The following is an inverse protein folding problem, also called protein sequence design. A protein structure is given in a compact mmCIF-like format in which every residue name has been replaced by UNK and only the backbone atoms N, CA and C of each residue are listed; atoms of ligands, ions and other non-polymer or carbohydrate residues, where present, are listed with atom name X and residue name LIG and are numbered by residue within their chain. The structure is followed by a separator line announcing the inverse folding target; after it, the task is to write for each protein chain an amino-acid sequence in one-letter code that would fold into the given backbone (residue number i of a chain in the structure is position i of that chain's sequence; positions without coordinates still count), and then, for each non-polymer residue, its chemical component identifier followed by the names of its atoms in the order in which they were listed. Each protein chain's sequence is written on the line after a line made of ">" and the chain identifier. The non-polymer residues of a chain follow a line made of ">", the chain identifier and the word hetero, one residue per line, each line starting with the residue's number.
data_IF_849806499552
#
_entry.id   IF_849806499552
#
_cell.length_a   1.000
_cell.length_b   1.000
_cell.length_c   1.000
_cell.angle_alpha   90.00
_cell.angle_beta   90.00
_cell.angle_gamma   90.00
#
_symmetry.space_group_name_H-M   'P 1'
#
loop_
_entity.id
_entity.type
_entity.pdbx_description
1 polymer ?
#
# COMPACT_ATOMS: atom_id res chain seq x y z
N UNK A 1 -5.28 -12.39 8.41
CA UNK A 1 -5.79 -10.88 7.60
C UNK A 1 -4.40 -10.21 8.27
N UNK A 2 -3.87 -9.60 7.38
CA UNK A 2 -2.62 -9.07 7.54
C UNK A 2 -1.76 -8.29 9.21
N UNK A 3 -0.73 -9.04 9.90
CA UNK A 3 0.13 -8.46 10.41
C UNK A 3 0.40 -7.03 10.16
N UNK A 4 0.52 -6.29 9.20
CA UNK A 4 1.29 -5.25 8.26
C UNK A 4 0.25 -4.03 9.40
N UNK A 5 -1.13 -4.24 9.41
CA UNK A 5 -1.70 -2.77 10.09
C UNK A 5 -3.05 -3.83 11.48
N UNK A 6 -1.88 -4.83 11.98
CA UNK A 6 -3.08 -5.05 13.29
C UNK A 6 -2.77 -4.42 13.89
N UNK A 7 -3.66 -4.46 14.83
CA UNK A 7 -3.54 -3.63 16.53
C UNK A 7 -3.28 -2.09 16.13
N UNK A 8 -3.35 -1.56 14.81
CA UNK A 8 -3.25 -0.20 14.76
C UNK A 8 -4.10 0.47 13.76
N UNK A 9 -4.97 1.51 14.37
CA UNK A 9 -6.00 2.15 13.59
C UNK A 9 -5.48 2.81 12.05
N UNK A 10 -6.13 2.82 11.39
CA UNK A 10 -5.46 3.79 10.14
C UNK A 10 -6.44 5.26 10.22
N UNK A 11 -5.87 6.20 10.35
CA UNK A 11 -6.14 8.11 9.85
C UNK A 11 -7.13 7.88 8.65
N UNK A 12 -8.12 8.21 8.56
CA UNK A 12 -8.95 9.38 7.21
C UNK A 12 -7.97 10.07 6.82
N UNK A 13 -8.27 11.03 5.49
CA UNK A 13 -8.26 12.03 5.32
C UNK A 13 -8.78 13.09 6.33
N UNK A 14 -9.76 12.78 6.97
CA UNK A 14 -10.19 13.95 7.96
C UNK A 14 -10.25 13.79 9.51
N UNK A 15 -9.22 12.73 9.54
CA UNK A 15 -8.56 12.44 11.23
C UNK A 15 -9.31 11.38 12.00
N UNK A 16 -10.57 10.99 11.20
CA UNK A 16 -11.01 9.64 12.17
C UNK A 16 -9.90 8.33 11.99
N UNK A 17 -10.07 7.54 13.29
CA UNK A 17 -9.36 6.40 13.11
C UNK A 17 -10.52 5.26 12.98
N UNK A 18 -10.01 4.42 11.91
CA UNK A 18 -10.70 3.52 10.99
C UNK A 18 -10.17 2.26 11.23
N UNK A 19 -10.74 0.72 11.65
CA UNK A 19 -10.28 -0.14 11.24
C UNK A 19 -9.86 -0.99 10.21
N UNK A 20 -8.32 -0.97 9.99
CA UNK A 20 -8.12 -1.78 8.87
C UNK A 20 -8.10 -2.89 7.77
N UNK A 21 -8.89 -3.66 9.16
CA UNK A 21 -9.92 -5.20 8.53
C UNK A 21 -11.03 -4.68 8.08
N UNK A 22 -12.23 -3.57 8.13
CA UNK A 22 -13.32 -2.98 7.68
C UNK A 22 -12.94 -2.65 6.31
N UNK A 23 -11.69 -1.52 6.37
CA UNK A 23 -11.56 -0.29 5.26
C UNK A 23 -10.93 -1.16 4.15
N UNK A 24 -10.13 -1.83 4.43
CA UNK A 24 -9.06 -2.37 3.24
C UNK A 24 -9.93 -3.70 2.64
N UNK A 25 -11.04 -4.58 3.13
CA UNK A 25 -11.56 -5.40 3.13
C UNK A 25 -11.93 -5.85 1.08
N UNK A 26 -11.28 -6.77 0.59
CA UNK A 26 -11.38 -6.83 -0.81
C UNK A 26 -10.55 -6.06 -2.00
N UNK A 27 -10.13 -4.95 -1.24
CA UNK A 27 -9.12 -3.96 -1.89
C UNK A 27 -7.37 -4.44 -2.22
N UNK A 28 -7.36 -3.71 -3.45
CA UNK A 28 -5.75 -3.45 -3.69
C UNK A 28 -5.39 -2.63 -2.68
N UNK A 29 -4.09 -1.99 -1.96
CA UNK A 29 -3.75 -1.27 -1.13
C UNK A 29 -2.57 -0.47 -1.99
N UNK A 30 -2.34 0.74 -1.45
CA UNK A 30 -1.12 1.16 -2.51
C UNK A 30 -0.51 2.33 -1.03
N UNK A 31 0.53 1.60 -0.57
CA UNK A 31 1.45 1.89 -0.29
C UNK A 31 2.67 2.95 -0.40
N UNK A 32 2.57 4.32 -0.16
CA UNK A 32 3.03 5.36 -0.65
C UNK A 32 4.07 6.09 0.66
N UNK A 33 5.43 5.82 -0.24
CA UNK A 33 6.52 6.16 0.89
C UNK A 33 6.69 7.54 -0.21
N UNK A 34 7.11 8.59 0.81
CA UNK A 34 7.33 9.54 0.67
C UNK A 34 7.80 10.71 1.58
N UNK A 35 8.12 12.04 1.74
CA UNK A 35 8.63 13.13 2.70
C UNK A 35 10.02 13.13 3.29
N UNK A 36 10.68 12.45 2.13
CA UNK A 36 11.98 11.93 2.52
C UNK A 36 13.04 13.39 3.26
N UNK A 37 12.39 14.71 2.73
CA UNK A 37 12.46 16.16 2.75
C UNK A 37 12.15 16.73 4.25
N UNK A 38 11.36 16.24 4.75
CA UNK A 38 10.28 16.01 5.95
C UNK A 38 11.68 15.52 7.19
N UNK A 39 12.41 16.39 7.93
CA UNK A 39 13.28 15.72 9.22
C UNK A 39 12.30 15.20 10.21
N UNK A 40 11.11 15.58 10.51
CA UNK A 40 10.34 14.55 11.46
C UNK A 40 10.02 13.61 11.26
N UNK A 41 9.77 13.47 9.57
CA UNK A 41 8.83 12.16 8.46
C UNK A 41 9.73 11.01 9.24
N UNK A 42 11.59 11.72 8.53
CA UNK A 42 12.73 10.82 8.43
C UNK A 42 12.90 10.25 10.07
N UNK A 43 12.73 10.37 10.95
CA UNK A 43 12.74 9.71 12.20
C UNK A 43 11.69 9.37 12.84
N UNK A 44 10.53 9.67 11.80
CA UNK A 44 9.10 8.67 12.61
C UNK A 44 8.97 7.24 11.64
N UNK A 45 9.75 7.48 10.26
CA UNK A 45 9.57 6.35 9.25
C UNK A 45 10.02 5.29 9.71
N UNK A 46 11.64 4.77 10.26
CA UNK A 46 12.29 3.99 10.90
C UNK A 46 11.24 3.11 12.09
N UNK A 47 10.35 3.79 12.82
CA UNK A 47 9.32 2.93 13.81
C UNK A 47 8.45 2.27 13.20
N UNK A 48 8.39 2.61 11.67
CA UNK A 48 7.42 1.52 10.91
C UNK A 48 8.33 0.81 10.10
N UNK A 49 7.79 -0.77 10.90
CA UNK A 49 9.00 -2.31 9.94
C UNK A 49 8.08 -1.85 8.54
N UNK A 50 7.43 -1.39 7.96
CA UNK A 50 6.57 -1.19 6.70
C UNK A 50 7.75 -0.80 5.76
N UNK A 51 9.02 -0.17 6.06
CA UNK A 51 10.01 0.22 5.33
C UNK A 51 11.17 -0.71 5.22
N UNK A 52 11.36 -1.42 6.23
CA UNK A 52 11.98 -2.54 6.41
C UNK A 52 11.50 -4.05 5.71
N UNK A 53 9.80 -3.85 5.69
CA UNK A 53 9.43 -5.28 5.35
C UNK A 53 8.97 -4.89 3.98
N UNK A 54 9.17 -3.91 3.18
CA UNK A 54 9.00 -3.49 1.78
C UNK A 54 10.16 -3.27 1.19
N UNK A 55 11.72 -3.12 1.69
CA UNK A 55 13.01 -2.85 1.52
C UNK A 55 12.87 -1.71 0.66
N UNK A 56 12.25 -0.55 1.53
CA UNK A 56 11.96 0.82 0.77
C UNK A 56 13.33 1.53 1.24
N UNK A 57 14.43 1.37 0.16
CA UNK A 57 15.63 2.09 0.38
C UNK A 57 15.74 3.47 -0.33
N UNK A 58 15.11 3.99 -1.43
CA UNK A 58 15.10 5.44 -1.47
C UNK A 58 13.22 5.54 -2.09
N UNK A 59 13.15 7.05 -1.89
CA UNK A 59 11.58 7.59 -1.83
C UNK A 59 11.71 8.77 -2.89
N UNK A 60 10.65 8.96 -3.59
CA UNK A 60 9.25 8.72 -3.55
C UNK A 60 9.29 7.19 -3.88
N UNK A 61 8.25 6.11 -3.15
CA UNK A 61 8.04 4.95 -3.83
C UNK A 61 6.41 4.58 -3.75
N UNK A 62 5.99 3.75 -4.29
CA UNK A 62 4.38 3.17 -4.26
C UNK A 62 5.29 1.99 -4.55
N UNK A 63 4.27 1.13 -3.51
CA UNK A 63 4.48 -0.56 -3.66
C UNK A 63 2.77 -1.01 -3.66
N UNK A 64 2.36 -1.83 -4.31
CA UNK A 64 0.63 -2.38 -4.36
C UNK A 64 1.00 -3.60 -4.01
N UNK A 65 0.44 -3.91 -2.91
CA UNK A 65 -0.17 -4.87 -2.07
C UNK A 65 -1.26 -4.92 -2.34
N UNK A 66 -1.26 -6.52 -1.92
CA UNK A 66 -2.79 -7.76 -1.66
C UNK A 66 -3.01 -6.58 -0.38
N UNK A 67 -4.63 -7.34 0.27
CA UNK A 67 -5.37 -6.89 1.40
C UNK A 67 -4.75 -7.89 2.20
N UNK A 68 -3.45 -9.06 1.44
CA UNK A 68 -2.88 -9.89 2.21
C UNK A 68 -1.70 -9.08 2.59
N UNK A 69 -1.07 -8.02 2.70
CA UNK A 69 -0.01 -7.42 2.32
C UNK A 69 1.03 -7.80 1.50
N UNK A 70 0.91 -9.01 0.77
CA UNK A 70 1.75 -10.03 -0.21
C UNK A 70 2.05 -8.79 -1.61
N UNK A 71 3.08 -8.32 -2.01
CA UNK A 71 3.07 -7.58 -3.14
C UNK A 71 2.85 -7.73 -4.25
N UNK A 72 1.97 -7.29 -5.03
CA UNK A 72 1.98 -6.91 -6.60
C UNK A 72 2.77 -6.65 -6.84
N UNK A 73 3.68 -5.41 -6.66
CA UNK A 73 4.73 -4.61 -7.00
C UNK A 73 5.27 -3.69 -6.51
N UNK A 74 6.84 -3.68 -6.65
CA UNK A 74 6.90 -2.48 -6.01
C UNK A 74 7.15 -1.59 -6.79
N UNK A 75 7.08 -1.31 -8.19
CA UNK A 75 7.51 -0.25 -9.09
C UNK A 75 5.94 0.22 -9.83
N UNK A 76 5.27 0.65 -8.58
CA UNK A 76 3.52 1.43 -8.87
C UNK A 76 4.10 2.60 -9.13
N UNK A 77 4.95 3.32 -8.99
CA UNK A 77 5.41 4.78 -9.59
C UNK A 77 5.25 4.60 -10.94
N UNK A 78 6.58 3.58 -11.30
CA UNK A 78 7.24 3.69 -12.45
C UNK A 78 5.79 3.40 -14.05
N UNK A 79 5.15 2.45 -13.28
CA UNK A 79 4.14 1.79 -14.01
C UNK A 79 3.04 3.20 -14.41
N UNK A 80 2.88 3.44 -12.86
CA UNK A 80 1.62 4.74 -13.57
C UNK A 80 2.64 5.89 -14.43
N UNK A 81 3.64 6.07 -14.16
CA UNK A 81 4.36 7.17 -15.12
C UNK A 81 4.04 6.91 -16.79
N UNK A 82 4.42 5.56 -16.64
CA UNK A 82 4.92 4.73 -17.98
C UNK A 82 3.49 4.20 -18.77
N UNK A 83 2.47 3.88 -18.19
CA UNK A 83 1.52 3.36 -18.81
C UNK A 83 -0.10 3.98 -18.46
N UNK A 84 -0.20 5.37 -17.56
CA UNK A 84 -1.09 5.43 -17.16
C UNK A 84 -2.17 4.59 -16.34
N UNK A 85 -3.51 4.84 -16.44
CA UNK A 85 -4.40 4.26 -15.46
C UNK A 85 -4.56 2.76 -16.48
N UNK A 86 -3.72 2.42 -17.28
CA UNK A 86 -4.10 0.78 -18.02
C UNK A 86 -3.46 -0.08 -16.57
N UNK A 87 -2.11 0.53 -15.40
CA UNK A 87 -1.77 -0.45 -15.10
C UNK A 87 -2.53 -0.86 -14.03
N UNK A 88 -3.45 -0.30 -13.53
CA UNK A 88 -4.49 -0.80 -12.56
C UNK A 88 -5.12 -2.27 -13.13
N UNK A 89 -5.15 -2.51 -14.41
CA UNK A 89 -5.93 -3.57 -14.34
C UNK A 89 -4.72 -4.74 -14.13
N UNK A 90 -3.36 -4.58 -14.62
CA UNK A 90 -2.60 -5.81 -13.91
C UNK A 90 -2.35 -6.24 -12.33
N UNK A 91 -2.67 -4.95 -11.60
CA UNK A 91 -2.59 -4.73 -10.61
C UNK A 91 -4.06 -5.65 -10.13
N UNK A 92 -4.93 -5.49 -10.65
CA UNK A 92 -6.54 -6.40 -10.59
C UNK A 92 -6.05 -7.74 -10.35
N UNK A 93 -5.84 -8.17 -11.92
CA UNK A 93 -5.31 -9.75 -12.44
C UNK A 93 -4.27 -9.55 -11.27
N UNK A 94 -3.46 -9.26 -10.83
CA UNK A 94 -2.38 -9.79 -9.73
C UNK A 94 -3.07 -9.99 -8.47
N UNK A 95 -3.83 -9.41 -7.71
CA UNK A 95 -4.25 -9.47 -6.77
C UNK A 95 -5.51 -10.23 -7.13
N UNK A 96 -5.69 -11.56 -7.42
CA UNK A 96 -6.81 -12.49 -8.13
C UNK A 96 -8.29 -11.67 -8.11
N UNK A 97 -8.52 -10.52 -8.13
CA UNK A 97 -9.99 -9.69 -7.54
C UNK A 97 -11.02 -10.27 -8.38
N UNK A 98 -10.69 -11.00 -9.91
CA UNK A 98 -11.44 -10.93 -11.21
C UNK A 98 -12.08 -12.87 -10.34
N UNK A 99 -11.49 -13.65 -9.63
CA UNK A 99 -12.29 -14.59 -9.11
C UNK A 99 -13.41 -14.48 -7.98
N UNK A 100 -13.50 -13.43 -7.58
CA UNK A 100 -14.80 -13.05 -6.68
C UNK A 100 -16.00 -12.31 -6.99
N UNK A 101 -15.80 -12.36 -8.48
CA UNK A 101 -16.98 -11.94 -9.06
C UNK A 101 -17.94 -12.99 -9.58
N UNK A 102 -17.38 -14.44 -9.55
CA UNK A 102 -18.18 -15.54 -9.87
C UNK A 102 -18.95 -15.94 -8.87
N UNK A 103 -19.77 -15.61 -8.35
CA UNK A 103 -20.90 -16.37 -7.76
C UNK A 103 -22.28 -15.51 -8.12
#
# INVERSE_FOLDING_TARGET
>A
MVDVFSGRPLLTRDGHAVDPEEVLQNKIVGLYFSAGWCSPCRDFTPVLDLKKKYNITAIPKLVIVKQTGEVITDKGRKQIKERGLSCFRNWLEGADVFQNFSN
#
